data_IF_625455500514
#
_entry.id   IF_625455500514
#
_cell.length_a   1.000
_cell.length_b   1.000
_cell.length_c   1.000
_cell.angle_alpha   90.00
_cell.angle_beta   90.00
_cell.angle_gamma   90.00
#
_symmetry.space_group_name_H-M   'P 1'
#
loop_
_entity.id
_entity.type
_entity.pdbx_description
1 polymer ?
#
# COMPACT_ATOMS: atom_id res chain seq x y z
N UNK A 1 -12.73 -4.88 19.14
CA UNK A 1 -12.76 -5.15 17.55
C UNK A 1 -12.53 -4.28 17.08
N UNK A 2 -11.67 -3.97 16.33
CA UNK A 2 -11.01 -3.45 14.92
C UNK A 2 -12.13 -4.16 13.72
N UNK A 3 -12.46 -2.87 13.33
CA UNK A 3 -13.67 -3.41 12.27
C UNK A 3 -12.73 -3.67 10.82
N UNK A 4 -13.28 -4.24 10.27
CA UNK A 4 -12.03 -5.30 9.14
C UNK A 4 -11.96 -3.38 7.85
N UNK A 5 -13.19 -2.96 7.97
CA UNK A 5 -13.49 -1.70 7.00
C UNK A 5 -11.93 -0.86 7.82
N UNK A 6 -12.26 -0.42 9.27
CA UNK A 6 -11.64 0.56 9.64
C UNK A 6 -9.62 -0.19 9.62
N UNK A 7 -9.47 -1.87 9.58
CA UNK A 7 -8.39 -1.81 8.97
C UNK A 7 -7.80 -1.78 7.77
N UNK A 8 -8.65 -1.77 6.70
CA UNK A 8 -8.38 -1.28 5.12
C UNK A 8 -8.48 0.07 5.21
N UNK A 9 -8.90 0.73 5.98
CA UNK A 9 -9.28 2.16 5.91
C UNK A 9 -7.45 2.69 6.30
N UNK A 10 -6.95 2.45 7.40
CA UNK A 10 -5.64 2.51 8.02
C UNK A 10 -4.76 1.82 6.97
N UNK A 11 -4.84 0.87 6.20
CA UNK A 11 -4.14 0.67 4.89
C UNK A 11 -3.89 1.33 4.15
N UNK A 12 -5.21 1.82 3.55
CA UNK A 12 -5.31 2.50 2.63
C UNK A 12 -4.79 4.12 2.68
N UNK A 13 -5.12 4.79 4.42
CA UNK A 13 -4.74 5.95 4.43
C UNK A 13 -2.96 5.75 4.63
N UNK A 14 -2.00 4.76 4.57
CA UNK A 14 -0.49 4.60 4.95
C UNK A 14 0.09 4.55 3.44
N UNK A 15 -0.79 3.95 2.90
CA UNK A 15 -0.45 3.80 1.24
C UNK A 15 -0.76 4.80 0.39
N UNK A 16 -1.33 5.77 0.81
CA UNK A 16 -1.40 7.22 0.06
C UNK A 16 -0.85 8.29 0.54
N UNK A 17 -0.26 8.42 2.47
CA UNK A 17 0.74 8.79 2.73
C UNK A 17 2.10 8.31 2.06
N UNK A 18 2.42 7.34 1.75
CA UNK A 18 3.48 6.88 1.08
C UNK A 18 3.69 7.62 -0.23
N UNK A 19 2.48 7.29 -1.12
CA UNK A 19 2.74 7.80 -2.37
C UNK A 19 2.88 9.43 -2.55
N UNK A 20 2.49 10.17 -1.33
CA UNK A 20 2.39 11.62 -1.45
C UNK A 20 3.95 11.79 -1.14
N UNK A 21 4.48 10.95 -0.10
CA UNK A 21 6.14 11.29 0.38
C UNK A 21 6.90 10.65 -0.97
N UNK A 22 6.44 10.49 -2.33
CA UNK A 22 7.30 9.89 -3.04
C UNK A 22 8.33 11.03 -3.79
N UNK A 23 9.88 10.94 -3.86
CA UNK A 23 10.50 11.70 -4.53
C UNK A 23 10.26 12.10 -5.94
N UNK A 24 10.16 13.30 -6.50
CA UNK A 24 10.55 13.73 -7.36
C UNK A 24 10.62 12.90 -8.89
N UNK A 25 11.76 12.09 -8.59
CA UNK A 25 12.65 11.24 -9.22
C UNK A 25 11.72 9.90 -9.59
N UNK A 26 10.46 9.67 -9.05
CA UNK A 26 8.74 8.73 -9.07
C UNK A 26 8.04 9.56 -10.45
N UNK A 27 8.29 10.54 -10.93
CA UNK A 27 7.53 11.40 -11.76
C UNK A 27 6.92 10.40 -12.75
N UNK A 28 5.37 10.90 -12.72
CA UNK A 28 4.03 9.93 -13.58
C UNK A 28 3.75 8.75 -13.02
N UNK A 29 4.62 7.94 -11.87
CA UNK A 29 4.06 6.46 -11.13
C UNK A 29 2.86 7.28 -10.15
N UNK A 30 2.12 6.56 -10.12
CA UNK A 30 0.75 6.52 -9.72
C UNK A 30 0.30 4.99 -9.14
N UNK A 31 -1.17 5.66 -8.22
CA UNK A 31 -1.57 4.43 -7.38
C UNK A 31 -3.15 4.46 -7.09
N UNK A 32 -3.71 3.72 -7.27
CA UNK A 32 -5.35 2.91 -6.83
C UNK A 32 -5.52 2.42 -5.98
N UNK A 33 -6.30 2.64 -5.15
CA UNK A 33 -6.64 1.64 -3.71
C UNK A 33 -8.35 1.72 -3.85
N UNK A 34 -8.47 0.37 -4.06
CA UNK A 34 -10.07 -0.21 -3.45
C UNK A 34 -10.49 -0.87 -2.18
N UNK A 35 -11.06 -0.88 -1.38
CA UNK A 35 -11.60 -1.88 -0.15
C UNK A 35 -12.59 -2.63 -0.87
N UNK A 36 -12.49 -3.81 -1.29
CA UNK A 36 -13.40 -4.78 -1.30
C UNK A 36 -14.26 -5.32 -0.40
N UNK A 37 -15.15 -4.88 -0.02
CA UNK A 37 -15.87 -5.22 1.57
C UNK A 37 -16.31 -6.73 1.52
N UNK A 38 -17.15 -7.16 0.16
CA UNK A 38 -17.45 -8.60 -0.24
C UNK A 38 -16.36 -9.76 0.13
N UNK A 39 -14.87 -9.54 -0.09
CA UNK A 39 -13.76 -9.67 -0.11
C UNK A 39 -12.99 -9.69 1.31
N UNK A 40 -12.96 -9.07 1.87
CA UNK A 40 -12.40 -8.30 3.26
C UNK A 40 -10.95 -8.03 2.63
N UNK A 41 -10.82 -7.73 1.20
CA UNK A 41 -9.39 -7.16 0.48
C UNK A 41 -9.37 -5.69 -0.11
N UNK A 42 -8.13 -5.24 0.62
CA UNK A 42 -7.18 -4.01 -0.41
C UNK A 42 -6.84 -4.82 -1.94
N UNK A 43 -7.75 -3.93 -3.13
CA UNK A 43 -6.84 -4.05 -3.90
C UNK A 43 -5.96 -2.82 -4.39
N UNK A 44 -5.09 -2.85 -4.98
CA UNK A 44 -4.14 -1.72 -5.14
C UNK A 44 -3.80 -1.97 -6.35
N UNK A 45 -3.53 -0.86 -7.24
CA UNK A 45 -3.07 -0.83 -8.59
C UNK A 45 -1.98 0.06 -9.17
N UNK A 46 -1.07 -0.31 -8.94
CA UNK A 46 0.32 0.39 -9.19
C UNK A 46 0.90 0.70 -11.36
N UNK A 47 1.02 2.12 -11.09
CA UNK A 47 1.50 2.49 -12.22
C UNK A 47 2.96 3.26 -12.30
N UNK A 48 3.87 3.03 -12.85
CA UNK A 48 5.35 3.20 -12.70
C UNK A 48 6.49 2.73 -12.74
N UNK A 49 7.54 3.35 -13.03
CA UNK A 49 8.93 2.29 -12.60
C UNK A 49 8.50 1.38 -11.79
N UNK A 50 9.78 0.14 -11.79
CA UNK A 50 10.39 -0.75 -10.91
C UNK A 50 10.35 -0.67 -9.55
N UNK A 51 11.28 -0.13 -9.27
CA UNK A 51 11.81 0.78 -8.16
C UNK A 51 10.83 1.46 -7.30
N UNK A 52 9.74 2.13 -7.70
CA UNK A 52 8.20 2.80 -7.22
C UNK A 52 7.75 1.63 -7.03
N UNK A 53 7.40 0.51 -7.16
CA UNK A 53 6.69 -0.38 -7.31
C UNK A 53 7.48 -1.03 -6.20
N UNK A 54 8.94 -1.34 -6.32
CA UNK A 54 9.36 -2.20 -4.65
C UNK A 54 8.87 -1.62 -3.58
N UNK A 55 9.15 0.03 -3.38
CA UNK A 55 8.61 0.85 -2.62
C UNK A 55 7.64 0.85 -1.70
N UNK A 56 6.39 0.59 -2.81
CA UNK A 56 5.38 0.83 -2.14
C UNK A 56 5.15 -0.90 -2.28
N UNK A 57 5.91 -2.08 -2.37
CA UNK A 57 5.73 -3.35 -1.91
C UNK A 57 6.39 -3.79 -0.48
N UNK A 58 7.35 -3.02 -0.22
CA UNK A 58 8.22 -3.45 0.95
C UNK A 58 7.15 -2.16 1.83
N UNK A 59 6.40 -1.20 1.68
CA UNK A 59 5.55 -0.28 2.62
C UNK A 59 3.83 -1.61 2.65
N UNK A 60 4.13 -1.95 2.11
CA UNK A 60 2.80 -3.18 2.07
C UNK A 60 3.27 -4.36 3.10
N UNK A 61 4.42 -4.48 2.61
CA UNK A 61 4.89 -5.62 4.01
C UNK A 61 4.43 -5.54 4.79
N UNK A 62 5.54 -4.32 5.50
CA UNK A 62 5.03 -3.49 6.60
C UNK A 62 3.79 -3.41 7.64
N UNK A 63 3.45 -2.68 6.95
CA UNK A 63 1.26 -2.79 7.24
C UNK A 63 0.89 -4.03 7.37
N UNK A 64 0.96 -4.95 6.66
CA UNK A 64 0.44 -6.61 6.90
C UNK A 64 1.44 -7.09 7.66
N UNK A 65 2.28 -7.03 8.11
CA UNK A 65 3.15 -8.14 9.01
C UNK A 65 3.69 -8.99 8.70
N UNK A 66 3.69 -8.95 6.87
CA UNK A 66 4.54 -9.87 6.28
C UNK A 66 6.13 -9.51 6.41
N UNK A 67 6.59 -9.06 7.25
CA UNK A 67 7.89 -8.58 7.71
C UNK A 67 8.59 -10.27 8.16
N UNK A 68 9.01 -11.11 6.97
CA UNK A 68 9.95 -11.89 7.06
C UNK A 68 11.15 -11.75 8.11
N UNK A 69 10.22 -12.37 9.21
CA UNK A 69 11.72 -12.75 10.23
C UNK A 69 12.47 -13.40 10.08
N UNK A 70 13.58 -13.48 8.95
CA UNK A 70 14.59 -14.11 8.61
C UNK A 70 15.73 -13.66 9.64
N UNK A 71 15.88 -14.51 10.69
CA UNK A 71 16.22 -14.35 11.67
C UNK A 71 17.97 -15.03 10.88
#
# INVERSE_FOLDING_TARGET
MIDEADEAIRIINLLTAALNGKPETYDNATMYTQYLEQENKVRVTLWGHLLFMQEILERISVVTGNTTDNT
#
